data_IF_403377196803
#
_entry.id   IF_403377196803
#
_cell.length_a   1.000
_cell.length_b   1.000
_cell.length_c   1.000
_cell.angle_alpha   90.00
_cell.angle_beta   90.00
_cell.angle_gamma   90.00
#
_symmetry.space_group_name_H-M   'P 1'
#
loop_
_entity.id
_entity.type
_entity.pdbx_description
1 polymer ?
#
# COMPACT_ATOMS: atom_id res chain seq x y z
N UNK A 1 51.66 -3.19 12.28
CA UNK A 1 51.47 -2.02 13.00
C UNK A 1 50.19 -1.54 12.77
N UNK A 2 48.96 -2.20 13.74
CA UNK A 2 48.55 -1.04 15.10
C UNK A 2 46.72 -1.04 14.52
N UNK A 3 45.89 -1.46 14.99
CA UNK A 3 45.08 -2.33 15.56
C UNK A 3 45.15 -1.19 16.62
N UNK A 4 43.43 -0.93 17.51
CA UNK A 4 43.25 0.01 18.57
C UNK A 4 42.65 1.04 18.14
N UNK A 5 41.44 1.69 18.68
CA UNK A 5 40.19 0.83 19.29
C UNK A 5 38.95 2.19 19.55
N UNK A 6 37.75 1.80 19.74
CA UNK A 6 37.45 1.53 21.07
C UNK A 6 35.93 1.12 21.05
N UNK A 7 35.45 0.06 21.02
CA UNK A 7 34.28 -0.52 21.25
C UNK A 7 33.51 -0.36 22.20
N UNK A 8 32.82 0.56 23.18
CA UNK A 8 31.82 0.35 24.01
C UNK A 8 30.83 -0.83 24.23
N UNK A 9 31.27 -1.42 24.75
CA UNK A 9 30.25 -2.73 25.62
C UNK A 9 29.47 -2.16 26.71
N UNK A 10 28.04 -2.61 26.44
CA UNK A 10 27.71 -2.25 27.98
C UNK A 10 26.29 -3.99 27.53
N UNK A 11 26.79 -5.50 27.80
CA UNK A 11 25.65 -6.16 27.86
C UNK A 11 25.80 -6.33 29.38
N UNK A 12 24.37 -6.53 29.99
CA UNK A 12 23.79 -7.07 30.94
C UNK A 12 23.05 -6.35 32.02
N UNK A 13 22.14 -6.22 31.83
CA UNK A 13 20.89 -6.50 33.29
C UNK A 13 19.45 -7.07 33.28
N UNK A 14 20.10 -8.51 33.57
CA UNK A 14 18.87 -9.36 34.75
C UNK A 14 17.59 -9.29 34.66
N UNK A 15 17.05 -10.89 33.58
CA UNK A 15 15.98 -11.11 34.16
C UNK A 15 15.56 -11.65 35.52
N UNK A 16 14.30 -11.27 35.74
CA UNK A 16 13.59 -11.69 37.06
C UNK A 16 12.52 -11.83 37.37
N UNK A 17 11.72 -13.25 37.82
CA UNK A 17 10.55 -13.60 38.02
C UNK A 17 9.33 -12.80 38.22
N UNK A 18 8.37 -13.01 37.39
CA UNK A 18 6.87 -12.50 37.57
C UNK A 18 6.29 -13.35 38.94
N UNK A 19 5.69 -12.98 40.06
CA UNK A 19 5.00 -13.47 40.61
C UNK A 19 3.58 -13.61 40.65
N UNK A 20 3.08 -14.93 40.31
CA UNK A 20 1.35 -15.36 40.45
C UNK A 20 1.36 -15.51 42.43
N UNK A 21 0.05 -14.30 42.22
CA UNK A 21 -1.23 -15.31 43.25
C UNK A 21 -1.77 -14.02 43.77
N UNK A 22 -2.92 -13.57 43.97
CA UNK A 22 -3.84 -13.18 44.91
C UNK A 22 -5.21 -13.73 44.74
N UNK A 23 -5.04 -15.01 45.37
CA UNK A 23 -6.51 -15.46 45.90
C UNK A 23 -7.43 -14.60 46.36
N UNK A 24 -8.56 -14.77 45.69
CA UNK A 24 -9.79 -14.13 46.42
C UNK A 24 -10.01 -14.81 48.06
N UNK A 25 -10.66 -13.83 48.42
CA UNK A 25 -11.40 -14.67 49.86
C UNK A 25 -13.01 -13.56 49.89
N UNK A 26 -13.82 -14.69 50.23
CA UNK A 26 -15.52 -14.92 49.75
C UNK A 26 -16.00 -14.13 51.00
N UNK A 27 -17.37 -13.96 50.75
CA UNK A 27 -18.44 -13.81 51.61
C UNK A 27 -18.82 -12.32 51.70
N UNK A 28 -20.13 -11.89 51.11
CA UNK A 28 -21.63 -12.52 50.81
C UNK A 28 -22.45 -12.05 50.61
N UNK A 29 -23.96 -12.53 50.13
CA UNK A 29 -24.99 -12.39 49.92
C UNK A 29 -26.23 -11.16 50.12
N UNK A 30 -26.60 -11.02 49.45
CA UNK A 30 -27.54 -10.39 49.02
C UNK A 30 -28.61 -10.88 47.95
N UNK A 31 -29.86 -11.13 47.77
CA UNK A 31 -30.69 -11.90 46.63
C UNK A 31 -31.43 -10.11 46.34
N UNK A 32 -31.71 -10.11 45.44
CA UNK A 32 -32.56 -8.77 45.00
C UNK A 32 -32.84 -8.68 43.75
N UNK A 33 -34.14 -10.16 43.15
CA UNK A 33 -34.67 -10.02 41.83
C UNK A 33 -35.53 -8.22 41.37
N UNK A 34 -35.26 -7.52 40.59
CA UNK A 34 -35.92 -6.81 39.89
C UNK A 34 -35.49 -6.71 38.51
N UNK A 35 -36.87 -6.87 37.61
CA UNK A 35 -36.99 -6.39 36.48
C UNK A 35 -36.41 -5.67 35.64
N UNK A 36 -36.37 -5.74 34.19
CA UNK A 36 -36.40 -4.69 33.26
C UNK A 36 -35.31 -3.94 33.50
N UNK A 37 -34.51 -3.88 32.15
CA UNK A 37 -34.06 -2.43 31.23
C UNK A 37 -33.40 -3.04 30.24
N UNK A 38 -34.18 -2.33 29.11
CA UNK A 38 -33.84 -2.93 27.72
C UNK A 38 -33.04 -1.52 27.52
N UNK A 39 -32.03 -1.79 27.38
CA UNK A 39 -31.03 -0.85 26.21
C UNK A 39 -29.91 -1.38 26.25
N UNK A 40 -29.46 -1.45 24.72
CA UNK A 40 -28.09 -1.29 23.92
C UNK A 40 -27.39 -2.42 24.37
N UNK A 41 -27.20 -2.89 23.19
CA UNK A 41 -26.79 -4.08 22.60
C UNK A 41 -26.81 -4.84 21.24
N UNK A 42 -27.04 -3.19 20.17
CA UNK A 42 -26.60 -4.20 19.05
C UNK A 42 -25.93 -4.33 18.54
N UNK A 43 -24.89 -5.76 18.31
CA UNK A 43 -24.37 -6.42 18.29
C UNK A 43 -23.85 -5.84 16.63
N UNK A 44 -22.81 -5.28 16.25
CA UNK A 44 -22.41 -4.59 15.11
C UNK A 44 -21.48 -5.24 14.55
N UNK A 45 -22.18 -6.47 14.06
CA UNK A 45 -21.71 -7.71 12.94
C UNK A 45 -21.30 -6.88 11.80
N UNK A 46 -20.07 -5.88 12.02
CA UNK A 46 -19.16 -5.86 10.37
C UNK A 46 -19.33 -7.24 10.21
N UNK A 47 -20.19 -7.38 9.28
CA UNK A 47 -19.08 -8.63 7.90
C UNK A 47 -17.76 -8.44 8.08
N UNK A 48 -17.09 -9.43 8.36
CA UNK A 48 -15.52 -9.70 8.33
C UNK A 48 -15.66 -9.84 6.48
N UNK A 49 -14.39 -9.46 5.95
CA UNK A 49 -14.64 -9.81 4.68
C UNK A 49 -14.15 -11.54 4.45
N UNK A 50 -15.06 -11.91 3.50
CA UNK A 50 -15.27 -13.62 3.80
C UNK A 50 -15.82 -14.03 4.55
N UNK A 51 -17.07 -13.87 4.57
CA UNK A 51 -18.19 -15.27 5.32
C UNK A 51 -19.07 -15.38 4.18
N UNK A 52 -18.36 -16.09 3.10
CA UNK A 52 -18.78 -16.70 2.23
C UNK A 52 -19.35 -18.11 3.06
N UNK A 53 -21.20 -18.51 3.46
CA UNK A 53 -21.14 -19.60 3.97
C UNK A 53 -21.44 -20.95 2.78
N UNK A 54 -20.42 -21.42 2.47
CA UNK A 54 -20.45 -22.33 1.52
C UNK A 54 -19.57 -23.85 2.23
N UNK A 55 -20.82 -24.97 2.47
CA UNK A 55 -20.17 -26.25 2.77
C UNK A 55 -19.49 -27.24 2.14
N UNK A 56 -18.30 -26.19 1.82
CA UNK A 56 -17.25 -26.57 0.68
C UNK A 56 -16.02 -25.30 0.63
N UNK A 57 -14.90 -25.52 1.39
CA UNK A 57 -14.56 -24.61 1.83
C UNK A 57 -13.73 -23.52 0.64
N UNK A 58 -14.27 -22.57 0.99
CA UNK A 58 -13.60 -21.62 -0.42
C UNK A 58 -12.27 -21.43 -0.17
N UNK A 59 -11.19 -22.21 -0.53
CA UNK A 59 -9.71 -21.58 -0.50
C UNK A 59 -9.60 -20.04 -1.24
N UNK A 60 -8.72 -19.17 -0.49
CA UNK A 60 -8.42 -17.85 -0.75
C UNK A 60 -7.97 -17.88 -2.02
N UNK A 61 -8.09 -17.90 -3.49
CA UNK A 61 -7.35 -18.21 -4.35
C UNK A 61 -5.80 -17.36 -4.51
N UNK A 62 -4.56 -17.98 -4.19
CA UNK A 62 -3.62 -16.98 -4.60
C UNK A 62 -3.65 -15.93 -6.00
N UNK A 63 -3.71 -14.91 -5.93
CA UNK A 63 -3.36 -13.96 -6.59
C UNK A 63 -2.10 -13.72 -7.15
N UNK A 64 -1.83 -14.17 -8.54
CA UNK A 64 -0.43 -13.95 -9.00
C UNK A 64 -0.45 -12.25 -10.35
N UNK A 65 0.43 -11.97 -10.15
CA UNK A 65 0.51 -10.83 -10.61
C UNK A 65 1.75 -11.03 -11.73
N UNK A 66 1.70 -10.66 -13.07
CA UNK A 66 2.43 -11.14 -14.10
C UNK A 66 2.73 -9.81 -14.83
N UNK A 67 4.09 -9.06 -14.82
CA UNK A 67 4.14 -8.16 -15.19
C UNK A 67 3.61 -7.99 -17.10
N UNK A 68 3.26 -7.16 -17.32
CA UNK A 68 3.41 -7.26 -19.04
C UNK A 68 4.67 -6.71 -19.72
N UNK A 69 5.26 -5.86 -19.00
CA UNK A 69 6.24 -4.41 -19.17
C UNK A 69 7.20 -4.11 -18.03
N UNK A 70 8.31 -3.04 -18.86
CA UNK A 70 9.26 -2.48 -17.84
C UNK A 70 9.21 -1.51 -18.12
N UNK A 71 9.63 -0.56 -17.17
CA UNK A 71 10.24 1.17 -17.47
C UNK A 71 11.50 0.62 -17.78
N UNK A 72 12.01 1.80 -19.07
CA UNK A 72 13.26 2.18 -19.24
C UNK A 72 14.11 3.49 -19.26
N UNK A 73 14.50 4.16 -18.72
CA UNK A 73 15.06 5.01 -18.37
C UNK A 73 16.27 5.69 -19.54
N UNK A 74 15.86 6.40 -20.54
CA UNK A 74 17.13 6.94 -21.33
C UNK A 74 17.65 8.49 -21.19
N UNK A 75 18.63 9.13 -20.66
CA UNK A 75 19.04 10.55 -19.73
C UNK A 75 17.38 11.24 -19.56
N UNK A 76 17.08 11.99 -20.04
CA UNK A 76 15.75 12.27 -19.23
C UNK A 76 14.72 11.78 -19.49
N UNK A 77 14.20 11.05 -21.05
CA UNK A 77 13.20 10.24 -21.39
C UNK A 77 13.00 8.67 -20.90
N UNK A 78 11.73 8.87 -20.38
CA UNK A 78 11.42 7.80 -20.12
C UNK A 78 10.20 6.92 -20.23
N UNK A 79 10.40 5.85 -20.88
CA UNK A 79 9.52 4.53 -21.28
C UNK A 79 8.87 3.69 -20.39
N UNK A 80 7.97 2.86 -21.35
CA UNK A 80 7.22 1.60 -21.00
C UNK A 80 7.55 0.93 -22.03
N UNK A 81 8.27 -0.23 -22.17
CA UNK A 81 8.38 -1.16 -22.58
C UNK A 81 7.46 -2.43 -22.44
N UNK A 82 6.56 -2.40 -23.20
CA UNK A 82 5.57 -3.79 -22.58
C UNK A 82 5.96 -4.80 -23.99
N UNK A 83 5.44 -5.84 -23.14
CA UNK A 83 6.05 -7.18 -23.58
C UNK A 83 5.88 -7.72 -25.29
N UNK A 84 6.64 -8.22 -26.10
CA UNK A 84 6.51 -8.69 -27.32
C UNK A 84 4.65 -9.33 -27.74
N UNK A 85 4.29 -10.24 -27.01
CA UNK A 85 3.32 -11.04 -26.67
C UNK A 85 2.21 -9.67 -26.09
N UNK A 86 1.99 -8.99 -25.47
CA UNK A 86 0.97 -7.71 -25.13
C UNK A 86 1.12 -6.33 -26.32
N UNK A 87 2.15 -6.70 -27.15
CA UNK A 87 2.31 -5.53 -28.20
C UNK A 87 1.05 -5.02 -29.11
N UNK A 88 0.03 -6.22 -29.48
CA UNK A 88 -1.27 -5.72 -29.86
C UNK A 88 -2.54 -5.06 -28.64
N UNK A 89 -2.41 -5.14 -27.75
CA UNK A 89 -3.33 -4.56 -26.42
C UNK A 89 -2.87 -2.99 -26.35
N UNK A 90 -2.46 -2.08 -27.16
CA UNK A 90 -1.78 -0.92 -27.37
C UNK A 90 -2.51 -0.53 -28.39
N UNK A 91 -3.18 -1.21 -28.94
CA UNK A 91 -4.06 -0.72 -30.31
C UNK A 91 -4.68 0.43 -30.18
N UNK A 92 -4.79 1.51 -30.45
CA UNK A 92 -5.40 3.02 -30.54
C UNK A 92 -5.32 3.54 -28.80
N UNK A 93 -4.12 3.23 -28.68
CA UNK A 93 -3.48 3.86 -27.33
C UNK A 93 -3.33 5.73 -27.49
N UNK A 94 -2.95 5.83 -28.93
CA UNK A 94 -2.28 7.09 -29.68
C UNK A 94 -3.90 8.05 -29.93
N UNK A 95 -5.39 7.41 -29.18
CA UNK A 95 -6.08 8.43 -29.70
C UNK A 95 -6.45 8.57 -28.30
N UNK A 96 -5.32 8.92 -26.94
CA UNK A 96 -5.55 9.26 -25.24
C UNK A 96 -3.71 9.77 -25.63
N UNK A 97 -4.24 11.14 -25.00
CA UNK A 97 -3.09 11.90 -24.35
C UNK A 97 -2.33 11.64 -23.03
N UNK A 98 -2.84 10.82 -22.50
CA UNK A 98 -2.22 10.13 -20.86
C UNK A 98 -3.07 8.81 -20.14
N UNK A 99 -2.38 8.35 -19.87
CA UNK A 99 -2.82 6.89 -19.49
C UNK A 99 -2.73 6.77 -18.11
N UNK A 100 -3.14 5.64 -17.35
CA UNK A 100 -2.37 5.55 -16.09
C UNK A 100 -1.44 4.24 -16.32
N UNK A 101 -0.12 4.63 -15.66
CA UNK A 101 0.75 3.55 -15.59
C UNK A 101 0.66 2.47 -14.45
N UNK A 102 0.14 1.38 -14.16
CA UNK A 102 0.40 0.76 -12.49
C UNK A 102 1.41 -0.04 -12.60
N UNK A 103 1.87 0.10 -11.86
CA UNK A 103 3.90 -0.54 -11.74
C UNK A 103 4.00 -1.55 -10.52
N UNK A 104 4.88 -1.93 -10.36
CA UNK A 104 5.20 -3.13 -8.88
C UNK A 104 6.57 -2.58 -8.32
N UNK A 105 6.30 -2.01 -7.13
CA UNK A 105 7.45 -1.10 -5.65
C UNK A 105 8.48 -2.28 -5.90
N UNK A 106 9.10 -3.12 -6.95
CA UNK A 106 10.44 -4.20 -6.68
C UNK A 106 11.02 -3.79 -5.67
N UNK A 107 11.97 -2.76 -6.15
CA UNK A 107 13.07 -2.36 -4.90
C UNK A 107 12.48 -2.22 -3.12
N UNK A 108 11.02 -2.45 -3.01
CA UNK A 108 10.45 -2.54 -1.90
C UNK A 108 9.79 -3.86 -1.52
N UNK A 109 9.68 -5.02 -2.38
CA UNK A 109 9.44 -6.26 -2.29
C UNK A 109 10.21 -7.08 -1.11
N UNK A 110 10.10 -7.10 0.43
CA UNK A 110 10.49 -7.41 1.55
C UNK A 110 9.25 -7.39 2.28
N UNK A 111 8.98 -8.79 3.39
CA UNK A 111 8.61 -9.12 3.93
C UNK A 111 8.40 -7.89 5.33
N UNK A 112 9.28 -7.04 5.34
CA UNK A 112 9.60 -6.09 6.24
C UNK A 112 8.84 -4.94 5.94
N UNK A 113 9.33 -3.99 4.44
CA UNK A 113 8.46 -3.11 3.97
C UNK A 113 6.88 -3.38 3.61
N UNK A 114 6.41 -4.75 3.06
CA UNK A 114 4.90 -5.07 3.35
C UNK A 114 4.60 -5.27 4.57
N UNK A 115 4.92 -5.40 5.21
CA UNK A 115 4.31 -5.16 6.79
C UNK A 115 4.35 -3.70 7.39
N UNK A 116 4.34 -2.92 6.71
CA UNK A 116 4.32 -1.53 6.83
C UNK A 116 3.11 -1.09 6.80
N UNK A 117 2.55 -0.52 8.17
CA UNK A 117 1.20 0.21 8.62
C UNK A 117 1.00 1.49 8.56
N UNK A 118 1.92 1.85 8.59
CA UNK A 118 2.15 3.35 8.99
C UNK A 118 3.44 4.22 8.44
N UNK A 119 2.70 5.86 7.81
CA UNK A 119 4.26 6.20 7.82
C UNK A 119 4.33 7.54 7.96
N UNK A 120 5.48 8.38 7.62
CA UNK A 120 5.03 10.05 7.67
C UNK A 120 5.34 10.25 6.14
N UNK A 121 3.95 10.96 5.80
CA UNK A 121 3.77 11.22 4.71
C UNK A 121 5.07 11.58 3.84
N UNK A 122 5.18 11.25 2.20
CA UNK A 122 6.47 11.75 1.63
C UNK A 122 8.33 11.72 2.14
N UNK A 123 8.38 10.91 3.30
CA UNK A 123 8.92 10.65 4.67
C UNK A 123 9.41 11.87 5.24
N UNK A 124 8.63 13.09 5.41
CA UNK A 124 8.51 14.14 6.02
C UNK A 124 8.15 14.08 7.92
N UNK A 125 9.26 13.77 8.62
CA UNK A 125 8.75 14.32 10.29
C UNK A 125 7.77 14.76 10.52
N UNK A 126 7.38 16.34 9.81
CA UNK A 126 6.58 17.22 10.03
C UNK A 126 5.17 16.84 10.04
N UNK A 127 4.61 15.95 8.64
CA UNK A 127 3.57 15.48 8.19
C UNK A 127 3.22 14.40 9.27
N UNK A 128 1.69 14.29 9.72
CA UNK A 128 1.59 13.44 10.58
C UNK A 128 1.96 12.19 10.69
N UNK A 129 2.26 10.96 11.15
CA UNK A 129 2.28 9.29 11.34
C UNK A 129 0.85 8.79 10.69
N UNK A 130 0.20 8.65 9.43
CA UNK A 130 -0.77 8.04 8.91
C UNK A 130 -0.70 6.99 7.92
N UNK A 131 -1.69 6.07 8.05
CA UNK A 131 -1.87 4.65 7.29
C UNK A 131 -1.75 4.61 6.43
N UNK A 132 -0.50 3.55 5.73
CA UNK A 132 -0.35 3.67 4.22
C UNK A 132 -1.17 3.58 3.66
N UNK A 133 -2.77 3.61 3.63
CA UNK A 133 -3.44 3.50 2.63
C UNK A 133 -4.28 5.10 2.62
N UNK A 134 -4.26 5.88 3.57
CA UNK A 134 -4.48 7.32 3.33
C UNK A 134 -3.25 7.85 2.88
N UNK A 135 -2.16 7.24 2.02
CA UNK A 135 -1.01 7.66 1.62
C UNK A 135 -0.64 6.76 0.10
N UNK A 136 0.66 7.94 -0.21
CA UNK A 136 0.79 7.15 -1.54
C UNK A 136 2.25 6.66 -1.38
N UNK A 137 2.95 6.08 0.16
CA UNK A 137 3.88 5.28 0.09
C UNK A 137 4.07 3.55 -0.75
N UNK A 138 5.56 4.10 -1.25
CA UNK A 138 5.57 2.78 -1.69
C UNK A 138 6.12 1.45 -0.84
N UNK A 139 6.11 1.73 0.32
CA UNK A 139 5.84 0.73 1.15
C UNK A 139 4.31 0.30 2.10
N UNK A 140 4.09 -0.48 1.31
CA UNK A 140 2.81 -1.18 1.74
C UNK A 140 2.25 -2.22 1.45
N UNK A 141 1.22 -3.47 1.78
CA UNK A 141 0.89 -4.21 1.72
C UNK A 141 0.66 -5.58 0.04
N UNK A 142 0.28 -4.81 -0.93
CA UNK A 142 0.75 -4.99 -2.14
C UNK A 142 1.08 -3.77 -2.67
N UNK A 143 2.66 -3.75 -3.09
CA UNK A 143 3.74 -2.78 -3.70
C UNK A 143 3.20 -2.10 -5.26
N UNK A 144 1.70 -1.71 -5.11
CA UNK A 144 1.35 -1.06 -6.21
C UNK A 144 1.25 0.14 -6.68
N UNK A 145 1.59 0.72 -7.52
CA UNK A 145 2.36 2.19 -7.80
C UNK A 145 1.06 2.37 -8.80
N UNK A 146 0.87 3.69 -8.95
CA UNK A 146 -0.08 4.27 -10.00
C UNK A 146 0.68 5.67 -10.28
N UNK A 147 0.74 6.04 -11.44
CA UNK A 147 0.95 7.39 -12.18
C UNK A 147 0.34 7.69 -13.14
N UNK A 148 -0.61 9.12 -13.46
CA UNK A 148 -1.08 9.66 -14.17
C UNK A 148 -0.13 10.24 -15.05
N UNK A 149 0.54 9.45 -16.87
CA UNK A 149 1.78 10.02 -17.34
C UNK A 149 0.93 10.62 -18.68
N UNK A 150 1.77 11.38 -19.13
CA UNK A 150 1.71 11.99 -20.85
C UNK A 150 1.96 10.95 -21.69
N UNK A 151 1.58 10.38 -22.59
CA UNK A 151 1.90 9.76 -23.85
C UNK A 151 2.27 10.32 -25.00
N UNK A 152 4.01 10.31 -24.93
CA UNK A 152 4.67 11.52 -25.69
C UNK A 152 4.51 10.61 -27.35
N UNK A 153 4.83 9.45 -27.32
CA UNK A 153 4.36 9.04 -28.68
C UNK A 153 4.42 7.30 -28.69
N UNK A 154 4.05 6.74 -29.00
CA UNK A 154 4.73 4.80 -29.28
C UNK A 154 5.44 4.88 -30.57
N UNK A 155 6.01 3.93 -30.37
CA UNK A 155 6.90 3.07 -31.54
C UNK A 155 6.72 1.58 -30.68
N UNK A 156 5.95 0.94 -32.14
CA UNK A 156 5.75 -0.47 -31.62
C UNK A 156 5.10 -0.90 -30.54
N UNK A 157 5.86 -1.90 -29.69
CA UNK A 157 6.19 -1.90 -28.11
C UNK A 157 6.54 -0.87 -26.92
N UNK A 158 6.51 0.50 -27.31
CA UNK A 158 7.44 1.36 -26.52
C UNK A 158 6.73 2.63 -26.78
N UNK A 159 5.86 3.13 -25.47
CA UNK A 159 5.73 3.93 -24.93
C UNK A 159 6.79 5.69 -24.42
N UNK A 160 6.95 6.18 -24.80
CA UNK A 160 7.62 7.58 -24.48
C UNK A 160 6.44 8.20 -23.48
N UNK A 161 6.57 8.53 -22.35
CA UNK A 161 5.62 8.98 -21.49
C UNK A 161 6.62 10.15 -20.66
N UNK A 162 5.97 11.17 -20.06
CA UNK A 162 6.39 11.70 -19.06
C UNK A 162 5.31 11.52 -17.91
N UNK A 163 6.04 12.18 -16.51
CA UNK A 163 5.68 12.33 -15.39
C UNK A 163 5.25 10.73 -14.37
N UNK A 164 6.34 9.81 -15.07
CA UNK A 164 6.00 8.70 -14.39
C UNK A 164 7.03 8.20 -13.53
N UNK A 165 6.81 8.50 -12.08
CA UNK A 165 8.01 8.20 -10.83
C UNK A 165 8.02 6.96 -10.67
N UNK A 166 8.85 5.96 -11.45
CA UNK A 166 9.26 4.76 -10.99
C UNK A 166 10.72 4.43 -11.58
N UNK A 167 11.50 3.92 -10.73
CA UNK A 167 12.92 3.83 -11.02
C UNK A 167 12.60 2.85 -12.33
N UNK A 168 14.21 2.80 -12.94
CA UNK A 168 14.35 2.17 -14.30
C UNK A 168 14.22 0.84 -13.90
N UNK A 169 14.14 -0.17 -14.94
CA UNK A 169 13.39 -1.83 -14.67
C UNK A 169 12.41 -2.12 -13.85
N UNK A 170 11.68 -0.88 -13.23
CA UNK A 170 10.37 -1.33 -12.71
C UNK A 170 8.98 -2.45 -13.54
N UNK A 171 8.80 -3.06 -12.84
CA UNK A 171 7.56 -3.74 -13.75
C UNK A 171 6.36 -2.96 -13.83
N UNK A 172 5.91 -3.22 -15.10
CA UNK A 172 4.67 -2.56 -15.13
C UNK A 172 3.65 -4.04 -15.30
N UNK A 173 2.50 -3.47 -14.69
CA UNK A 173 1.25 -4.18 -14.44
C UNK A 173 0.58 -4.31 -15.24
N UNK A 174 0.14 -3.19 -15.51
CA UNK A 174 -1.11 -2.66 -16.29
C UNK A 174 -1.09 -1.24 -17.01
N UNK A 175 -1.74 -1.15 -17.88
CA UNK A 175 -1.88 -0.13 -18.56
C UNK A 175 -3.70 0.36 -18.68
N UNK A 176 -4.39 1.69 -18.50
CA UNK A 176 -5.48 2.71 -18.95
C UNK A 176 -5.00 3.77 -19.47
N UNK A 177 -6.05 3.81 -20.41
CA UNK A 177 -6.52 5.19 -20.61
C UNK A 177 -6.81 6.27 -19.47
N UNK A 178 -6.23 7.55 -19.09
CA UNK A 178 -6.91 8.66 -18.52
C UNK A 178 -8.34 8.52 -19.28
N UNK A 179 -9.09 8.67 -18.12
CA UNK A 179 -10.35 9.48 -19.19
C UNK A 179 -11.33 10.46 -17.77
N UNK A 180 -10.80 12.20 -17.80
CA UNK A 180 -11.03 12.93 -16.75
C UNK A 180 -12.19 12.98 -16.57
N UNK A 181 -13.43 12.67 -17.18
CA UNK A 181 -15.00 12.49 -16.60
C UNK A 181 -14.76 11.72 -15.65
N UNK A 182 -14.38 10.22 -15.53
CA UNK A 182 -14.28 9.58 -14.68
C UNK A 182 -12.72 9.48 -13.11
N UNK A 183 -11.50 9.55 -14.24
CA UNK A 183 -10.22 9.69 -13.11
C UNK A 183 -10.50 11.47 -12.30
N UNK A 184 -11.15 12.49 -12.88
CA UNK A 184 -10.98 13.74 -12.13
C UNK A 184 -12.47 13.97 -11.68
N UNK A 185 -12.83 13.66 -10.68
CA UNK A 185 -14.03 13.95 -9.99
C UNK A 185 -13.72 15.24 -9.41
N UNK A 186 -15.29 16.04 -9.32
CA UNK A 186 -15.65 17.44 -8.93
C UNK A 186 -15.23 16.92 -7.15
N UNK A 187 -15.27 18.53 -6.67
CA UNK A 187 -15.72 18.24 -5.17
C UNK A 187 -14.87 17.43 -4.18
N UNK A 188 -13.13 16.76 -4.31
CA UNK A 188 -13.00 16.05 -4.24
C UNK A 188 -11.93 17.39 -2.76
N UNK A 189 -11.48 16.51 -1.51
CA UNK A 189 -11.18 17.04 -0.28
C UNK A 189 -9.97 16.47 0.06
N UNK A 190 -8.93 16.99 0.35
CA UNK A 190 -7.65 16.55 0.60
C UNK A 190 -7.09 16.77 2.49
N UNK A 191 -6.63 16.22 3.13
CA UNK A 191 -5.76 16.33 3.93
C UNK A 191 -4.31 17.40 4.17
N UNK A 192 -4.65 18.93 5.12
CA UNK A 192 -3.83 19.76 5.03
C UNK A 192 -2.34 19.57 4.92
N UNK A 193 -1.85 18.48 5.46
CA UNK A 193 -0.29 18.39 4.69
C UNK A 193 0.11 17.77 3.08
N UNK A 194 -1.34 18.00 2.52
CA UNK A 194 -1.43 16.85 1.11
C UNK A 194 -1.15 18.08 0.26
N UNK A 195 -1.61 19.77 0.70
CA UNK A 195 -2.11 20.84 0.21
C UNK A 195 -1.10 21.38 -0.26
N UNK A 196 0.08 21.21 0.08
CA UNK A 196 1.43 21.50 -0.33
C UNK A 196 1.89 20.82 -1.48
N UNK A 197 1.81 19.85 -1.99
CA UNK A 197 1.67 18.75 -2.72
C UNK A 197 1.77 19.63 -4.42
N UNK A 198 2.45 19.75 -5.40
CA UNK A 198 2.30 20.75 -6.73
C UNK A 198 1.98 19.92 -7.49
N UNK A 199 0.91 20.55 -8.44
CA UNK A 199 0.21 19.66 -9.64
C UNK A 199 1.46 19.19 -10.55
N UNK A 200 1.71 17.64 -10.95
CA UNK A 200 2.47 17.10 -11.96
C UNK A 200 1.94 17.45 -13.40
#
# INVERSE_FOLDING_TARGET
MERNSEFFNCKEAIAGPVPRSFRQTLISLAAGMFLLLACLGGSDRQPAWGQEKSNGGAVMSQITINPVGRVERRGEKIFVVVKPDYAESLDGLEGFSHLWVIYWFHGNDTPEKRRTLKVHPRGNPANPLTGVFATRSPARPNLIGMDACRLIKRDGNRLEVEGLAAWDETPVIDLKPYLPQIDSPANTTIPKWARSIPPR
#
